data_IF_538336464688
#
_entry.id   IF_538336464688
#
_cell.length_a   1.000
_cell.length_b   1.000
_cell.length_c   1.000
_cell.angle_alpha   90.00
_cell.angle_beta   90.00
_cell.angle_gamma   90.00
#
_symmetry.space_group_name_H-M   'P 1'
#
loop_
_entity.id
_entity.type
_entity.pdbx_description
1 polymer ?
#
# COMPACT_ATOMS: atom_id res chain seq x y z
N UNK A 1 -7.50 21.23 0.74
CA UNK A 1 -8.55 19.95 0.52
C UNK A 1 -6.54 18.99 1.54
N UNK A 2 -6.50 18.66 2.64
CA UNK A 2 -5.37 17.74 2.65
C UNK A 2 -5.86 16.17 2.10
N UNK A 3 -5.06 15.94 0.77
CA UNK A 3 -5.30 15.31 0.00
C UNK A 3 -4.25 13.80 0.41
N UNK A 4 -4.83 13.04 1.13
CA UNK A 4 -4.33 11.99 1.76
C UNK A 4 -4.19 10.89 1.32
N UNK A 5 -2.32 10.80 0.69
CA UNK A 5 -2.05 10.30 -0.01
C UNK A 5 -2.46 8.81 0.73
N UNK A 6 -2.05 8.70 1.97
CA UNK A 6 -2.36 7.49 2.58
C UNK A 6 -3.40 7.05 2.36
N UNK A 7 -4.92 7.50 2.43
CA UNK A 7 -5.65 6.82 2.23
C UNK A 7 -6.15 6.66 0.56
N UNK A 8 -5.17 6.88 0.15
CA UNK A 8 -5.49 6.40 -1.71
C UNK A 8 -4.47 5.23 -1.73
N UNK A 9 -3.77 4.94 -1.06
CA UNK A 9 -2.61 4.09 -0.76
C UNK A 9 -3.47 3.23 0.51
N UNK A 10 -3.47 3.22 1.19
CA UNK A 10 -4.70 2.30 1.87
C UNK A 10 -6.04 1.58 1.17
N UNK A 11 -6.51 2.29 0.13
CA UNK A 11 -7.91 1.96 -0.75
C UNK A 11 -7.23 1.04 -1.61
N UNK A 12 -5.63 0.97 -2.27
CA UNK A 12 -5.19 0.69 -3.32
C UNK A 12 -4.42 -1.00 -2.85
N UNK A 13 -3.91 -0.70 -1.60
CA UNK A 13 -3.74 -2.16 -0.79
C UNK A 13 -5.09 -3.45 -0.80
N UNK A 14 -6.26 -2.53 -0.35
CA UNK A 14 -7.04 -3.15 0.19
C UNK A 14 -7.50 -4.02 -1.01
N UNK A 15 -7.63 -2.89 -2.19
CA UNK A 15 -7.96 -3.69 -3.51
C UNK A 15 -7.43 -4.40 -4.09
N UNK A 16 -5.60 -4.44 -3.64
CA UNK A 16 -4.60 -5.73 -4.10
C UNK A 16 -5.12 -7.03 -3.44
N UNK A 17 -5.18 -6.59 -2.02
CA UNK A 17 -5.39 -7.89 -1.39
C UNK A 17 -6.52 -8.33 -1.80
N UNK A 18 -7.77 -7.71 -2.12
CA UNK A 18 -9.07 -8.26 -2.37
C UNK A 18 -9.00 -9.63 -1.06
N UNK A 19 -9.32 -10.72 -1.87
CA UNK A 19 -9.78 -12.09 -0.29
C UNK A 19 -8.39 -12.52 -0.20
N UNK A 20 -7.16 -12.29 0.17
CA UNK A 20 -6.28 -12.67 0.80
C UNK A 20 -5.84 -12.33 2.07
N UNK A 21 -5.85 -13.43 2.94
CA UNK A 21 -5.10 -12.96 4.23
C UNK A 21 -4.04 -12.15 4.60
N UNK A 22 -4.18 -11.39 5.57
CA UNK A 22 -2.75 -11.04 5.44
C UNK A 22 -1.70 -10.86 5.21
N UNK A 23 -1.44 -12.61 5.92
CA UNK A 23 -0.37 -13.36 6.04
C UNK A 23 0.17 -13.72 4.59
N UNK A 24 -0.86 -14.31 3.52
CA UNK A 24 -0.91 -14.33 2.14
C UNK A 24 0.01 -13.14 1.54
N UNK A 25 -1.18 -11.73 1.81
CA UNK A 25 -0.59 -10.82 1.25
C UNK A 25 0.91 -9.80 1.87
N UNK A 26 1.92 -10.49 2.90
CA UNK A 26 2.69 -10.03 3.32
C UNK A 26 3.62 -10.84 2.69
N UNK A 27 3.22 -12.25 2.18
CA UNK A 27 4.21 -12.70 1.93
C UNK A 27 4.89 -12.21 0.03
N UNK A 28 3.43 -11.96 -0.43
CA UNK A 28 3.24 -11.52 -1.43
C UNK A 28 4.19 -9.75 -2.06
N UNK A 29 3.80 -8.76 -0.95
CA UNK A 29 4.13 -7.79 -0.75
C UNK A 29 5.58 -7.40 -0.15
N UNK A 30 6.26 -8.59 0.48
CA UNK A 30 7.70 -8.47 1.45
C UNK A 30 7.43 -7.46 2.48
N UNK A 31 6.17 -7.41 2.91
CA UNK A 31 5.93 -5.95 4.27
C UNK A 31 5.23 -6.98 5.40
N UNK A 32 5.29 -6.99 6.56
CA UNK A 32 4.83 -7.29 7.61
C UNK A 32 3.58 -7.63 7.92
N UNK A 33 2.72 -8.46 8.09
CA UNK A 33 1.02 -8.51 7.95
C UNK A 33 1.00 -7.24 9.07
N UNK A 34 1.66 -6.63 9.85
CA UNK A 34 1.13 -5.70 10.92
C UNK A 34 1.52 -4.17 10.09
N UNK A 35 2.52 -4.14 9.37
CA UNK A 35 2.97 -3.24 8.23
C UNK A 35 1.61 -2.84 7.67
N UNK A 36 1.09 -4.12 6.51
CA UNK A 36 0.00 -4.03 6.26
C UNK A 36 -1.27 -3.30 6.58
N UNK A 37 -1.59 -4.49 7.57
CA UNK A 37 -2.89 -3.61 8.94
C UNK A 37 -2.51 -2.40 9.00
N UNK A 38 -1.71 -2.01 9.30
CA UNK A 38 -1.73 -0.26 9.82
C UNK A 38 -1.74 0.52 8.68
N UNK A 39 -1.28 0.38 7.44
CA UNK A 39 -1.23 1.04 5.95
C UNK A 39 -2.78 0.79 5.58
N UNK A 40 -3.44 -0.21 5.62
CA UNK A 40 -4.61 0.01 5.28
C UNK A 40 -5.59 0.96 6.19
N UNK A 41 -5.15 0.75 7.28
CA UNK A 41 -5.83 1.70 8.40
C UNK A 41 -5.64 3.22 7.99
N UNK A 42 -4.72 3.77 6.94
CA UNK A 42 -4.11 5.04 6.95
C UNK A 42 -4.14 5.42 8.39
N UNK A 43 -3.27 4.64 9.12
CA UNK A 43 -2.72 5.10 10.95
C UNK A 43 -1.32 5.00 10.63
N UNK A 44 -0.24 4.69 10.09
CA UNK A 44 0.94 4.34 9.35
C UNK A 44 1.34 5.25 7.82
N UNK A 45 2.26 5.94 8.45
CA UNK A 45 3.43 6.89 7.25
C UNK A 45 4.21 5.46 6.87
N UNK A 46 4.00 5.73 5.27
CA UNK A 46 5.14 5.03 4.91
C UNK A 46 6.25 6.01 4.44
N UNK A 47 7.63 5.07 4.57
CA UNK A 47 8.59 6.14 4.00
C UNK A 47 8.85 5.18 2.37
N UNK A 48 9.12 6.47 1.91
CA UNK A 48 9.71 6.38 0.09
C UNK A 48 10.13 5.53 0.17
N UNK A 49 11.17 4.73 0.91
CA UNK A 49 12.13 3.64 0.54
C UNK A 49 10.98 2.63 0.75
N UNK A 50 10.42 2.32 1.43
CA UNK A 50 9.38 1.11 2.03
C UNK A 50 8.20 1.56 0.60
N UNK A 51 7.83 2.24 0.39
CA UNK A 51 7.12 2.54 -1.07
C UNK A 51 7.78 1.91 -1.60
N UNK A 52 9.04 2.21 -2.26
CA UNK A 52 9.61 1.70 -3.73
C UNK A 52 9.99 0.24 -3.49
N UNK A 53 9.95 -0.61 -2.35
CA UNK A 53 9.79 -1.83 -2.04
C UNK A 53 8.59 -2.03 -2.79
N UNK A 54 7.28 -1.79 -2.12
CA UNK A 54 5.99 -1.84 -2.50
C UNK A 54 6.22 -2.00 -4.13
N UNK A 55 6.20 -0.87 -4.74
CA UNK A 55 5.76 -0.79 -5.71
C UNK A 55 6.35 -1.95 -6.82
N UNK A 56 8.35 -1.96 -6.70
CA UNK A 56 8.75 -3.03 -7.10
C UNK A 56 8.19 -4.44 -6.94
N UNK A 57 8.06 -4.95 -5.80
CA UNK A 57 7.09 -6.23 -5.23
C UNK A 57 5.90 -6.39 -5.75
N UNK A 58 5.19 -5.37 -6.15
CA UNK A 58 3.51 -5.47 -6.54
C UNK A 58 3.66 -5.60 -8.22
N UNK A 59 4.97 -5.05 -8.94
CA UNK A 59 5.36 -4.43 -9.87
C UNK A 59 4.01 -3.49 -10.77
N UNK A 60 3.96 -2.57 -9.79
CA UNK A 60 3.12 -1.11 -10.11
C UNK A 60 3.58 -0.04 -9.78
N UNK A 61 3.41 1.10 -10.30
CA UNK A 61 3.85 2.64 -10.70
C UNK A 61 3.16 3.26 -9.37
N UNK A 62 4.10 4.83 -8.85
CA UNK A 62 3.06 5.77 -8.53
C UNK A 62 1.69 6.02 -8.75
N UNK A 63 1.56 6.12 -10.39
CA UNK A 63 0.56 6.66 -10.68
C UNK A 63 -0.92 5.68 -10.66
N UNK A 64 -0.27 4.37 -10.09
CA UNK A 64 -1.49 3.42 -10.06
C UNK A 64 -2.38 3.40 -8.90
N UNK A 65 -1.44 4.42 -8.10
CA UNK A 65 -1.18 3.91 -6.41
C UNK A 65 -2.04 5.39 -6.28
N UNK A 66 -1.49 6.58 -7.08
CA UNK A 66 -1.84 8.04 -6.65
C UNK A 66 -2.46 8.17 -8.31
N UNK A 67 -3.73 8.22 -8.70
CA UNK A 67 -3.88 8.86 -10.03
C UNK A 67 -4.55 10.25 -10.29
N UNK A 68 -4.58 10.67 -9.21
CA UNK A 68 -4.40 11.73 -8.93
C UNK A 68 -3.75 13.36 -8.29
N UNK A 69 -2.65 11.98 -8.68
CA UNK A 69 -0.94 13.71 -8.68
C UNK A 69 -0.32 13.99 -9.67
N UNK A 70 -0.33 13.07 -11.13
CA UNK A 70 0.08 13.06 -12.12
C UNK A 70 -1.10 13.12 -13.22
#
# INVERSE_FOLDING_TARGET
MRRNLDRQLAKYLRRKRGGLSYAQFSRRVGLSHTTLHRLERGEHHLTLSKLGVLLDKLKVQMRDIFPGEF
#
